data_IF_056065890898
#
_entry.id   IF_056065890898
#
_cell.length_a   1.000
_cell.length_b   1.000
_cell.length_c   1.000
_cell.angle_alpha   90.00
_cell.angle_beta   90.00
_cell.angle_gamma   90.00
#
_symmetry.space_group_name_H-M   'P 1'
#
loop_
_entity.id
_entity.type
_entity.pdbx_description
1 polymer ?
#
# COMPACT_ATOMS: atom_id res chain seq x y z
N UNK A 1 -17.71 4.20 -0.05
CA UNK A 1 -16.04 4.06 -0.23
C UNK A 1 -15.53 4.67 -1.26
N UNK A 2 -14.79 5.43 -1.65
CA UNK A 2 -13.83 5.71 -2.56
C UNK A 2 -13.60 4.53 -3.50
N UNK A 3 -14.42 5.00 -4.73
CA UNK A 3 -14.26 3.59 -5.91
C UNK A 3 -12.83 4.40 -6.99
N UNK A 4 -11.75 3.55 -6.55
CA UNK A 4 -10.22 3.72 -7.93
C UNK A 4 -10.57 2.54 -8.79
N UNK A 5 -10.58 2.40 -9.63
CA UNK A 5 -9.90 1.30 -10.43
C UNK A 5 -8.38 0.59 -9.60
N UNK A 6 -8.41 -0.77 -10.16
CA UNK A 6 -7.61 -1.14 -9.41
C UNK A 6 -6.06 -1.06 -9.69
N UNK A 7 -5.87 -0.30 -10.76
CA UNK A 7 -4.81 0.74 -11.43
C UNK A 7 -4.24 1.78 -10.48
N UNK A 8 -5.21 3.14 -10.16
CA UNK A 8 -5.54 4.20 -9.66
C UNK A 8 -5.63 3.64 -8.46
N UNK A 9 -5.63 2.59 -7.62
CA UNK A 9 -5.45 2.35 -6.35
C UNK A 9 -4.25 2.04 -6.39
N UNK A 10 -3.27 1.15 -6.83
CA UNK A 10 -2.11 0.86 -7.11
C UNK A 10 -0.84 1.84 -6.77
N UNK A 11 -1.50 3.35 -7.95
CA UNK A 11 -0.40 4.22 -7.78
C UNK A 11 -1.17 5.40 -6.78
N UNK A 12 -2.12 5.30 -6.25
CA UNK A 12 -2.87 5.84 -4.62
C UNK A 12 -2.05 5.37 -3.44
N UNK A 13 -1.33 3.95 -3.51
CA UNK A 13 -0.67 3.40 -2.21
C UNK A 13 0.57 4.15 -2.66
N UNK A 14 1.65 3.65 -3.74
CA UNK A 14 3.17 4.37 -4.21
C UNK A 14 2.87 5.94 -3.92
N UNK A 15 1.84 6.93 -4.27
CA UNK A 15 1.96 8.34 -3.75
C UNK A 15 1.61 8.41 -2.14
N UNK A 16 0.68 7.33 -1.65
CA UNK A 16 0.93 7.70 -0.32
C UNK A 16 2.43 6.95 0.18
N UNK A 17 2.89 6.42 -0.25
CA UNK A 17 3.90 5.83 0.29
C UNK A 17 5.22 6.54 0.02
N UNK A 18 5.29 7.45 -0.82
CA UNK A 18 5.77 8.28 -1.49
C UNK A 18 5.78 9.28 0.02
N UNK A 19 5.07 9.63 0.70
CA UNK A 19 4.81 10.65 1.48
C UNK A 19 5.02 10.40 3.15
N UNK A 20 5.32 8.54 3.51
CA UNK A 20 5.79 8.18 4.57
C UNK A 20 6.66 7.21 3.98
N UNK A 21 7.59 6.74 5.35
CA UNK A 21 8.91 5.93 5.10
C UNK A 21 8.46 4.52 5.21
N UNK A 22 6.98 4.45 5.73
CA UNK A 22 6.66 2.75 5.70
C UNK A 22 4.88 3.15 6.46
N UNK A 23 3.87 2.29 5.84
CA UNK A 23 2.69 2.24 6.96
C UNK A 23 2.10 0.77 7.00
N UNK A 24 1.43 0.83 7.48
CA UNK A 24 0.11 -0.66 7.81
C UNK A 24 -1.08 -0.61 6.39
N UNK A 25 -1.17 -1.45 5.73
CA UNK A 25 -2.34 -1.65 5.14
C UNK A 25 -3.90 -1.53 5.62
N UNK A 26 -3.57 -1.32 7.02
CA UNK A 26 -5.35 -0.60 7.27
C UNK A 26 -4.88 1.13 7.35
N UNK A 27 -3.31 1.29 7.43
CA UNK A 27 -3.63 2.52 7.27
C UNK A 27 -3.70 3.65 6.35
N UNK A 28 -3.12 2.48 5.19
CA UNK A 28 -3.42 2.87 3.88
C UNK A 28 -4.53 2.77 3.25
N UNK A 29 -5.71 1.98 3.60
CA UNK A 29 -7.00 1.79 3.56
C UNK A 29 -8.05 2.74 4.25
N UNK A 30 -7.70 3.26 5.62
CA UNK A 30 -8.14 4.51 6.27
C UNK A 30 -7.63 5.88 5.46
N UNK A 31 -6.73 5.97 4.93
CA UNK A 31 -6.24 7.22 4.15
C UNK A 31 -7.25 7.26 2.84
N UNK A 32 -7.46 6.51 2.25
CA UNK A 32 -7.39 6.21 1.03
C UNK A 32 -8.90 5.80 0.72
N UNK A 33 -9.82 5.91 1.83
CA UNK A 33 -11.27 5.59 1.87
C UNK A 33 -11.78 4.56 1.38
N UNK A 34 -10.93 3.09 0.94
CA UNK A 34 -10.94 2.20 0.27
C UNK A 34 -11.19 1.14 1.37
N UNK A 35 -11.32 -0.26 0.39
CA UNK A 35 -11.64 -1.65 1.53
C UNK A 35 -10.39 -2.12 1.39
N UNK A 36 -10.13 -2.76 2.74
CA UNK A 36 -8.65 -3.18 3.26
C UNK A 36 -8.22 -4.29 2.09
N UNK A 37 -9.29 -5.08 1.61
CA UNK A 37 -8.83 -6.06 1.08
C UNK A 37 -8.64 -5.80 -0.38
N UNK A 38 -8.66 -4.91 -0.87
CA UNK A 38 -8.56 -4.10 -1.96
C UNK A 38 -6.59 -3.68 -1.85
N UNK A 39 -6.70 -2.83 -0.77
CA UNK A 39 -5.29 -2.57 -1.25
C UNK A 39 -4.37 -3.71 -0.33
N UNK A 40 -4.94 -4.68 0.15
CA UNK A 40 -3.92 -6.28 0.64
C UNK A 40 -3.88 -6.24 -0.85
N UNK A 41 -4.99 -6.86 -1.88
CA UNK A 41 -4.45 -7.01 -3.25
C UNK A 41 -3.62 -6.44 -3.70
N UNK A 42 -3.48 -4.83 -3.99
CA UNK A 42 -2.72 -3.95 -4.43
C UNK A 42 -1.54 -4.33 -4.45
N UNK A 43 -1.50 -3.87 -2.48
CA UNK A 43 0.21 -4.17 -2.54
C UNK A 43 1.38 -5.12 -2.43
N UNK A 44 0.00 -6.70 -2.18
CA UNK A 44 0.42 -8.02 -2.99
C UNK A 44 1.14 -8.06 -4.27
N UNK A 45 0.49 -7.25 -5.30
CA UNK A 45 0.43 -7.59 -6.25
C UNK A 45 1.79 -6.56 -6.55
N UNK A 46 1.98 -5.31 -6.01
CA UNK A 46 2.91 -4.25 -6.37
C UNK A 46 4.59 -4.73 -5.47
N UNK A 47 4.45 -5.55 -4.51
CA UNK A 47 5.17 -6.10 -3.93
C UNK A 47 6.04 -7.63 -4.54
N UNK A 48 5.08 -8.44 -5.30
CA UNK A 48 5.69 -9.55 -6.56
C UNK A 48 6.45 -8.57 -7.25
N UNK A 49 5.46 -7.19 -8.02
CA UNK A 49 6.49 -6.54 -8.98
C UNK A 49 7.74 -6.31 -8.75
N UNK A 50 8.15 -5.96 -6.82
CA UNK A 50 9.20 -5.54 -6.30
C UNK A 50 8.95 -4.23 -6.21
N UNK A 51 8.11 -3.69 -6.30
CA UNK A 51 7.77 -2.13 -6.57
C UNK A 51 7.44 -1.80 -5.09
N UNK A 52 7.09 -2.45 -4.05
CA UNK A 52 6.99 -2.39 -2.56
C UNK A 52 7.55 -3.63 -2.16
N UNK A 53 8.01 -3.65 -0.67
CA UNK A 53 8.70 -4.86 0.18
C UNK A 53 7.68 -4.57 1.72
N UNK A 54 7.71 -6.05 2.30
CA UNK A 54 7.32 -5.88 3.50
C UNK A 54 8.39 -6.12 4.23
N UNK A 55 7.97 -4.98 5.45
CA UNK A 55 9.00 -5.03 6.65
C UNK A 55 8.45 -5.47 7.79
N UNK A 56 8.43 -6.08 8.72
CA UNK A 56 8.47 -6.66 10.05
C UNK A 56 9.00 -6.45 10.80
N UNK A 57 8.41 -5.22 11.78
CA UNK A 57 9.43 -4.71 13.28
C UNK A 57 8.33 -4.62 14.27
N UNK A 58 7.81 -5.66 14.92
CA UNK A 58 7.05 -6.23 15.72
C UNK A 58 5.42 -6.09 15.26
N UNK A 59 4.98 -6.07 13.74
CA UNK A 59 4.32 -5.16 13.05
C UNK A 59 4.45 -5.66 11.47
N UNK A 60 3.18 -5.98 10.89
CA UNK A 60 3.84 -6.01 9.45
C UNK A 60 3.53 -4.49 8.76
N UNK A 61 4.55 -4.12 8.48
CA UNK A 61 4.33 -2.44 7.38
C UNK A 61 4.55 -2.84 6.12
N UNK A 62 4.62 -2.03 5.01
CA UNK A 62 4.57 -1.83 3.28
C UNK A 62 5.63 -0.65 3.50
N UNK A 63 6.83 -0.84 3.00
CA UNK A 63 7.25 0.52 2.13
C UNK A 63 7.97 0.44 0.46
N UNK A 64 7.95 1.53 -0.03
CA UNK A 64 9.05 1.19 -1.16
C UNK A 64 10.45 0.35 -1.02
N UNK A 65 10.32 -0.19 -2.17
CA UNK A 65 11.63 -1.32 -1.77
C UNK A 65 13.12 -0.45 -2.16
N UNK A 66 13.31 0.84 -2.81
CA UNK A 66 14.25 1.41 -3.16
C UNK A 66 14.55 3.02 -1.86
N UNK A 67 13.44 3.16 -1.25
CA UNK A 67 13.44 4.42 -0.14
C UNK A 67 13.98 4.10 0.96
#
# INVERSE_FOLDING_TARGET
MAEFTHEELREKIVEYLQTKDKAKNRDIATALGVNKKEVDKAVNELAREGVLEFLYLGTSFVKIKDK
#
